data_IF_493918402434
#
_entry.id   IF_493918402434
#
_cell.length_a   1.000
_cell.length_b   1.000
_cell.length_c   1.000
_cell.angle_alpha   90.00
_cell.angle_beta   90.00
_cell.angle_gamma   90.00
#
_symmetry.space_group_name_H-M   'P 1'
#
loop_
_entity.id
_entity.type
_entity.pdbx_description
1 polymer ?
#
# COMPACT_ATOMS: atom_id res chain seq x y z
N UNK A 1 -19.78 3.99 4.74
CA UNK A 1 -19.39 3.08 5.42
C UNK A 1 -19.42 1.61 4.31
N UNK A 2 -18.09 1.15 4.17
CA UNK A 2 -18.84 0.06 3.38
C UNK A 2 -19.19 -1.07 4.36
N UNK A 3 -19.55 -1.83 3.90
CA UNK A 3 -20.98 -3.01 4.71
C UNK A 3 -20.28 -3.86 5.39
N UNK A 4 -20.86 -3.77 6.49
CA UNK A 4 -20.50 -4.69 8.14
C UNK A 4 -19.16 -5.53 7.81
N UNK A 5 -18.09 -5.61 7.98
CA UNK A 5 -16.90 -5.96 8.67
C UNK A 5 -16.56 -7.77 8.22
N UNK A 6 -17.97 -8.51 8.16
CA UNK A 6 -17.97 -9.57 7.49
C UNK A 6 -18.38 -9.82 6.24
N UNK A 7 -18.94 -9.07 5.45
CA UNK A 7 -18.75 -9.02 4.06
C UNK A 7 -17.31 -9.30 3.63
N UNK A 8 -16.75 -8.40 3.89
CA UNK A 8 -15.28 -8.01 2.61
C UNK A 8 -14.13 -8.92 3.06
N UNK A 9 -14.05 -9.90 4.18
CA UNK A 9 -13.86 -10.68 4.52
C UNK A 9 -12.77 -11.80 3.24
N UNK A 10 -14.40 -12.43 3.02
CA UNK A 10 -13.42 -13.16 1.85
C UNK A 10 -12.94 -12.83 0.75
N UNK A 11 -13.77 -11.26 0.03
CA UNK A 11 -12.94 -10.94 -1.04
C UNK A 11 -11.62 -10.44 -0.85
N UNK A 12 -11.21 -10.11 0.25
CA UNK A 12 -9.95 -9.87 1.09
C UNK A 12 -8.87 -11.39 1.30
N UNK A 13 -9.52 -12.46 1.11
CA UNK A 13 -9.19 -13.58 0.91
C UNK A 13 -8.70 -13.72 -0.33
N UNK A 14 -9.73 -14.04 -0.93
CA UNK A 14 -9.36 -14.14 -2.56
C UNK A 14 -8.78 -13.29 -3.01
N UNK A 15 -8.58 -12.11 -3.10
CA UNK A 15 -7.40 -11.38 -3.27
C UNK A 15 -5.81 -11.31 -2.79
N UNK A 16 -5.46 -12.18 -1.77
CA UNK A 16 -4.53 -12.37 -1.26
C UNK A 16 -4.18 -13.51 -2.04
N UNK A 17 -5.13 -14.41 -2.03
CA UNK A 17 -4.72 -15.85 -2.89
C UNK A 17 -4.13 -15.52 -4.43
N UNK A 18 -4.64 -14.46 -5.09
CA UNK A 18 -5.20 -14.27 -6.56
C UNK A 18 -3.40 -13.29 -6.53
N UNK A 19 -2.93 -12.71 -5.31
CA UNK A 19 -1.85 -12.05 -5.84
C UNK A 19 -0.83 -12.91 -5.04
N UNK A 20 -0.63 -13.67 -4.57
CA UNK A 20 0.60 -14.80 -4.09
C UNK A 20 0.83 -15.55 -5.19
N UNK A 21 -0.44 -15.33 -6.77
CA UNK A 21 -0.05 -15.81 -7.88
C UNK A 21 0.85 -15.52 -8.77
N UNK A 22 1.19 -14.06 -8.16
CA UNK A 22 1.66 -13.37 -9.28
C UNK A 22 1.64 -13.67 -10.47
N UNK A 23 0.25 -13.43 -11.34
CA UNK A 23 -0.43 -14.23 -12.24
C UNK A 23 -1.40 -12.32 -12.32
N UNK A 24 -0.77 -11.69 -13.60
CA UNK A 24 -1.12 -10.25 -14.20
C UNK A 24 -2.71 -10.46 -14.46
N UNK A 25 -2.71 -11.32 -15.60
CA UNK A 25 -3.99 -11.94 -15.67
C UNK A 25 -5.26 -12.27 -15.10
N UNK A 26 -5.00 -12.98 -13.83
CA UNK A 26 -5.81 -13.52 -12.51
C UNK A 26 -5.67 -11.94 -11.56
N UNK A 27 -5.03 -10.83 -11.82
CA UNK A 27 -5.07 -9.51 -10.62
C UNK A 27 -6.13 -8.91 -11.70
N UNK A 28 -5.95 -8.89 -12.84
CA UNK A 28 -7.16 -7.77 -14.09
C UNK A 28 -8.55 -8.48 -13.49
N UNK A 29 -8.56 -10.29 -14.04
CA UNK A 29 -9.67 -10.60 -13.44
C UNK A 29 -10.05 -10.45 -12.57
N UNK A 30 -9.40 -10.30 -11.29
CA UNK A 30 -9.79 -9.73 -9.60
C UNK A 30 -10.50 -8.77 -9.77
N UNK A 31 -10.05 -7.33 -10.58
CA UNK A 31 -10.43 -6.61 -10.18
C UNK A 31 -11.72 -6.23 -11.37
N UNK A 32 -12.04 -6.84 -12.26
CA UNK A 32 -12.98 -6.45 -13.38
C UNK A 32 -14.30 -7.66 -12.63
N UNK A 33 -14.04 -8.51 -11.74
CA UNK A 33 -14.78 -9.02 -10.54
C UNK A 33 -15.19 -8.03 -9.35
N UNK A 34 -14.56 -7.49 -9.00
CA UNK A 34 -14.45 -6.35 -7.98
C UNK A 34 -15.59 -5.00 -8.58
N UNK A 35 -15.97 -4.60 -10.24
CA UNK A 35 -16.51 -3.61 -10.59
C UNK A 35 -18.22 -4.40 -10.10
N UNK A 36 -18.15 -5.29 -10.08
CA UNK A 36 -19.78 -5.90 -9.45
C UNK A 36 -19.96 -5.05 -8.36
N UNK A 37 -18.95 -4.38 -7.37
CA UNK A 37 -19.40 -4.07 -6.35
C UNK A 37 -20.10 -2.89 -6.15
N UNK A 38 -20.57 -2.43 -4.87
CA UNK A 38 -21.49 -1.20 -5.07
C UNK A 38 -20.73 0.08 -4.87
N UNK A 39 -19.04 -0.04 -4.69
CA UNK A 39 -18.72 1.03 -4.41
C UNK A 39 -16.84 1.08 -4.93
N UNK A 40 -16.52 1.98 -5.47
CA UNK A 40 -14.92 2.02 -5.62
C UNK A 40 -14.31 2.13 -4.46
N UNK A 41 -14.70 2.87 -3.33
CA UNK A 41 -14.03 2.75 -2.10
C UNK A 41 -13.77 1.28 -1.31
N UNK A 42 -14.91 0.57 -1.83
CA UNK A 42 -14.91 -1.00 -1.03
C UNK A 42 -13.60 -1.56 -2.05
N UNK A 43 -13.56 -1.53 -3.21
CA UNK A 43 -12.69 -2.09 -3.86
C UNK A 43 -11.17 -1.45 -3.38
N UNK A 44 -11.28 -0.44 -3.26
CA UNK A 44 -9.92 -0.13 -2.51
C UNK A 44 -9.17 -0.27 -0.99
N UNK A 45 -10.61 -0.53 -0.14
CA UNK A 45 -10.37 -0.73 0.77
C UNK A 45 -9.86 -2.28 1.26
N UNK A 46 -10.70 -3.44 0.32
CA UNK A 46 -10.08 -4.68 -0.43
C UNK A 46 -8.62 -4.60 -0.76
N UNK A 47 -8.62 -4.41 -1.40
CA UNK A 47 -7.11 -4.36 -2.02
C UNK A 47 -6.07 -4.20 -1.25
N UNK A 48 -6.33 -2.60 -0.47
CA UNK A 48 -5.49 -2.64 0.30
C UNK A 48 -5.33 -3.33 1.94
N UNK A 49 -6.25 -3.90 2.21
CA UNK A 49 -6.07 -4.65 3.67
C UNK A 49 -6.09 -6.16 2.74
N UNK A 50 -5.61 -6.57 1.70
CA UNK A 50 -4.92 -7.63 1.03
C UNK A 50 -4.07 -7.08 0.79
N UNK A 51 -3.49 -6.43 0.69
CA UNK A 51 -2.02 -6.27 0.24
C UNK A 51 -1.20 -6.00 1.84
N UNK A 52 -1.84 -5.55 2.92
CA UNK A 52 -1.25 -5.58 4.32
C UNK A 52 -1.43 -7.51 4.65
N UNK A 53 -2.37 -8.20 4.58
CA UNK A 53 -1.93 -9.34 4.81
C UNK A 53 -1.18 -10.50 4.10
N UNK A 54 -0.83 -9.72 2.59
CA UNK A 54 0.09 -10.16 1.47
C UNK A 54 1.76 -10.49 2.35
N UNK A 55 1.46 -9.10 2.94
CA UNK A 55 2.73 -8.27 3.92
C UNK A 55 3.23 -9.62 4.58
N UNK A 56 2.41 -9.71 5.65
CA UNK A 56 2.49 -10.67 6.70
C UNK A 56 2.73 -12.07 6.42
N UNK A 57 1.47 -12.30 5.28
CA UNK A 57 1.51 -14.32 5.04
C UNK A 57 2.45 -14.21 3.90
N UNK A 58 2.92 -13.46 2.27
CA UNK A 58 3.59 -13.49 1.53
C UNK A 58 4.76 -12.37 1.33
N UNK A 59 6.23 -11.94 2.17
CA UNK A 59 6.22 -10.37 2.06
C UNK A 59 7.23 -10.44 0.40
N UNK A 60 7.34 -12.09 0.11
CA UNK A 60 8.31 -11.42 -1.45
C UNK A 60 7.17 -11.48 -2.49
N UNK A 61 5.50 -12.07 -2.38
CA UNK A 61 5.09 -12.07 -3.53
C UNK A 61 4.13 -10.39 -2.75
N UNK A 62 4.28 -9.34 -2.28
CA UNK A 62 4.16 -8.35 -1.59
C UNK A 62 5.33 -7.14 -2.51
N UNK A 63 6.13 -7.57 -1.70
CA UNK A 63 7.17 -6.70 -2.93
C UNK A 63 7.62 -7.01 -4.34
N UNK A 64 6.81 -8.28 -4.62
CA UNK A 64 6.68 -8.27 -6.16
C UNK A 64 5.39 -7.19 -6.52
N UNK A 65 4.04 -7.12 -6.08
CA UNK A 65 3.36 -6.59 -6.04
C UNK A 65 3.93 -4.56 -6.32
N UNK A 66 4.36 -4.67 -5.30
CA UNK A 66 4.58 -2.96 -4.83
C UNK A 66 5.19 -2.60 -6.50
N UNK A 67 6.28 -3.40 -7.12
CA UNK A 67 7.16 -2.82 -7.89
C UNK A 67 6.54 -2.85 -9.36
N UNK A 68 5.16 -3.24 -9.12
CA UNK A 68 4.08 -3.35 -10.59
C UNK A 68 2.37 -2.82 -9.79
N UNK A 69 3.00 -1.52 -9.53
CA UNK A 69 1.87 -0.64 -9.12
C UNK A 69 1.04 -0.60 -10.05
N UNK A 70 0.71 -0.76 -11.44
CA UNK A 70 -0.11 -0.63 -12.81
C UNK A 70 -0.87 -1.71 -12.19
N UNK A 71 -0.96 -3.08 -11.99
CA UNK A 71 -1.46 -4.02 -11.63
C UNK A 71 -2.82 -3.29 -10.64
N UNK A 72 -2.69 -2.78 -9.60
CA UNK A 72 -3.62 -2.62 -8.55
C UNK A 72 -4.21 -0.53 -8.93
N UNK A 73 -3.61 -0.37 -10.06
CA UNK A 73 -4.49 0.72 -10.51
C UNK A 73 -5.68 0.95 -11.56
N UNK A 74 -6.78 1.89 -11.44
CA UNK A 74 -6.57 2.94 -10.76
C UNK A 74 -7.43 2.71 -9.35
N UNK A 75 -7.58 1.59 -9.08
CA UNK A 75 -8.51 1.28 -7.89
C UNK A 75 -7.71 1.37 -6.04
N UNK A 76 -6.43 1.40 -6.50
CA UNK A 76 -5.48 1.41 -5.44
C UNK A 76 -3.90 2.31 -5.87
N UNK A 77 -3.81 3.75 -5.73
CA UNK A 77 -2.55 4.10 -6.07
C UNK A 77 -1.78 4.10 -5.08
N UNK A 78 -0.46 3.53 -5.34
CA UNK A 78 -0.01 2.58 -4.22
C UNK A 78 1.27 4.37 -3.75
N UNK A 79 1.47 5.33 -4.63
CA UNK A 79 2.12 6.09 -4.56
C UNK A 79 1.32 7.18 -3.44
N UNK A 80 0.12 7.50 -3.84
CA UNK A 80 -0.44 8.40 -3.38
C UNK A 80 -0.82 7.65 -1.93
N UNK A 81 -1.36 6.55 -1.59
CA UNK A 81 -0.90 5.93 -0.50
C UNK A 81 -0.05 6.08 0.46
N UNK A 82 0.82 5.67 -0.44
CA UNK A 82 2.69 5.30 0.65
C UNK A 82 2.66 6.81 1.25
N UNK A 83 2.48 8.04 0.29
CA UNK A 83 2.95 8.96 0.60
C UNK A 83 1.68 9.97 1.76
N UNK A 84 0.58 9.92 1.76
CA UNK A 84 -0.17 10.22 3.29
C UNK A 84 0.00 9.33 4.21
N UNK A 85 0.94 7.90 3.73
CA UNK A 85 1.22 7.23 5.12
C UNK A 85 2.25 8.05 5.65
N UNK A 86 3.43 8.28 4.70
CA UNK A 86 4.19 9.03 5.36
C UNK A 86 4.08 10.58 6.04
N UNK A 87 3.70 10.97 5.05
CA UNK A 87 3.35 12.24 5.31
C UNK A 87 2.77 12.72 7.18
N UNK A 88 1.60 11.90 7.07
CA UNK A 88 0.92 11.88 8.15
C UNK A 88 1.80 11.12 9.60
N UNK A 89 2.74 10.08 9.16
CA UNK A 89 3.40 9.75 10.37
C UNK A 89 4.33 11.10 10.70
N UNK A 90 5.11 11.51 9.82
CA UNK A 90 6.08 12.54 10.43
C UNK A 90 5.27 14.18 10.99
N UNK A 91 4.59 14.03 9.99
CA UNK A 91 3.64 15.35 10.86
C UNK A 91 3.37 15.05 12.14
N UNK A 92 2.77 13.97 12.84
CA UNK A 92 2.28 13.41 14.25
C UNK A 92 3.81 13.30 14.80
N UNK A 93 5.01 13.74 14.28
CA UNK A 93 6.00 13.62 14.85
C UNK A 93 6.94 14.49 15.08
N UNK A 94 6.16 15.88 14.56
CA UNK A 94 6.49 16.89 14.83
C UNK A 94 7.50 17.68 13.27
N UNK A 95 7.85 16.61 12.37
CA UNK A 95 8.17 17.21 11.35
C UNK A 95 8.01 17.85 10.29
N UNK A 96 8.55 19.08 9.93
CA UNK A 96 7.96 19.97 8.79
C UNK A 96 8.03 19.83 7.13
N UNK A 97 7.23 19.48 6.62
CA UNK A 97 7.15 19.30 5.14
C UNK A 97 8.12 20.52 4.32
N UNK A 98 8.86 20.36 3.43
CA UNK A 98 9.97 21.32 2.70
C UNK A 98 10.62 21.90 3.63
N UNK A 99 11.41 21.03 4.95
CA UNK A 99 12.22 21.45 5.73
C UNK A 99 13.13 19.89 6.05
N UNK A 100 12.28 19.41 7.04
CA UNK A 100 12.66 17.95 7.42
C UNK A 100 12.41 16.81 6.32
N UNK A 101 11.51 17.22 5.67
CA UNK A 101 11.13 16.06 4.45
C UNK A 101 10.63 16.97 2.97
N UNK A 102 10.77 16.15 1.89
CA UNK A 102 9.81 16.80 0.56
C UNK A 102 9.99 15.03 0.08
N UNK A 103 8.92 15.08 -1.27
CA UNK A 103 8.51 14.07 -1.95
C UNK A 103 8.88 14.50 -3.24
N UNK A 104 9.41 14.03 -4.34
CA UNK A 104 9.57 14.09 -5.43
C UNK A 104 8.26 13.83 -6.41
N UNK A 105 8.71 14.24 -7.85
CA UNK A 105 7.18 14.00 -8.15
C UNK A 105 7.62 12.27 -8.53
N UNK A 106 8.04 11.78 -8.66
CA UNK A 106 8.35 10.29 -8.36
C UNK A 106 8.29 9.65 -7.28
N UNK A 107 7.42 9.98 -6.42
CA UNK A 107 6.95 9.48 -5.11
C UNK A 107 8.28 9.10 -4.02
N UNK A 108 9.38 9.51 -4.67
CA UNK A 108 10.42 9.44 -3.79
C UNK A 108 10.34 10.57 -3.05
N UNK A 109 10.92 9.49 -1.38
CA UNK A 109 11.06 10.95 -0.40
C UNK A 109 12.38 11.17 -0.03
N UNK A 110 12.59 12.60 0.16
CA UNK A 110 13.81 13.18 0.85
C UNK A 110 13.67 13.30 1.91
N UNK A 111 13.99 12.98 3.10
CA UNK A 111 14.08 13.06 4.57
C UNK A 111 15.12 13.71 4.86
N UNK A 112 15.26 14.55 6.22
CA UNK A 112 16.41 14.16 7.00
C UNK A 112 17.03 12.46 8.09
N UNK A 113 17.87 12.63 8.10
CA UNK A 113 18.51 10.92 8.90
C UNK A 113 17.42 10.66 10.50
N UNK A 114 17.25 12.09 11.00
CA UNK A 114 16.07 12.02 11.45
C UNK A 114 15.20 11.53 11.43
N UNK A 115 14.21 12.08 10.56
CA UNK A 115 13.65 11.61 9.85
C UNK A 115 12.93 10.67 9.39
N UNK A 116 14.03 10.09 8.81
CA UNK A 116 14.03 8.69 8.46
C UNK A 116 13.96 7.55 9.46
N UNK A 117 14.99 7.78 10.10
CA UNK A 117 15.07 6.67 11.64
C UNK A 117 13.54 6.65 12.04
N UNK A 118 12.87 8.17 12.69
CA UNK A 118 11.06 7.90 12.97
C UNK A 118 10.58 7.64 12.02
N UNK A 119 10.63 7.32 10.50
CA UNK A 119 9.78 7.02 10.06
C UNK A 119 9.88 5.27 9.58
N UNK A 120 11.34 4.76 10.22
CA UNK A 120 10.96 3.28 10.22
C UNK A 120 10.63 2.35 11.59
N UNK A 121 10.18 3.25 12.21
CA UNK A 121 10.39 2.97 13.98
C UNK A 121 8.96 2.73 13.58
N UNK A 122 8.22 1.52 14.64
CA UNK A 122 7.03 1.09 15.32
C UNK A 122 6.17 0.66 13.29
N UNK A 123 6.94 0.70 12.36
CA UNK A 123 5.84 -0.31 11.25
C UNK A 123 5.58 -1.89 11.10
N UNK A 124 4.73 -1.89 10.80
CA UNK A 124 3.94 -3.38 10.27
C UNK A 124 4.70 -3.91 9.27
N UNK A 125 4.98 -5.28 8.80
CA UNK A 125 5.89 -5.48 7.79
C UNK A 125 5.38 -4.89 6.72
N UNK A 126 4.11 -4.75 6.24
CA UNK A 126 3.16 -3.82 4.71
C UNK A 126 3.85 -2.41 4.75
N UNK A 127 3.99 -2.00 6.22
CA UNK A 127 4.21 -0.45 6.11
C UNK A 127 6.32 -0.12 5.68
N UNK A 128 6.94 -1.44 6.34
CA UNK A 128 8.12 -1.45 6.08
C UNK A 128 8.45 -1.45 4.56
N UNK A 129 7.74 -2.50 3.88
CA UNK A 129 7.62 -2.96 2.39
C UNK A 129 7.25 -1.71 1.62
N UNK A 130 5.99 -1.21 1.82
CA UNK A 130 5.36 0.34 1.15
C UNK A 130 7.13 1.13 1.04
N UNK A 131 7.34 1.57 2.27
CA UNK A 131 8.20 2.56 2.50
C UNK A 131 10.05 2.17 1.75
N UNK A 132 10.01 0.70 1.61
CA UNK A 132 11.64 0.60 0.88
C UNK A 132 10.77 0.77 -0.55
N UNK A 133 9.45 -0.05 -1.07
CA UNK A 133 9.54 -0.18 -2.29
C UNK A 133 9.10 0.95 -2.91
N UNK A 134 8.22 2.07 -2.65
CA UNK A 134 7.67 2.70 -3.10
C UNK A 134 8.47 4.01 -2.94
N UNK A 135 8.31 4.38 -1.73
CA UNK A 135 9.24 5.72 -1.38
C UNK A 135 10.56 5.68 -1.65
N UNK A 136 11.51 4.79 -1.37
CA UNK A 136 12.73 4.14 -1.34
C UNK A 136 13.30 4.75 -0.08
N UNK A 137 12.63 4.72 1.34
CA UNK A 137 12.99 4.47 2.30
C UNK A 137 13.70 3.33 2.69
N UNK A 138 15.01 3.24 2.12
CA UNK A 138 15.75 2.01 2.81
C UNK A 138 16.97 1.21 2.07
N UNK A 139 17.62 1.50 1.68
CA UNK A 139 19.46 1.53 1.28
C UNK A 139 19.72 3.30 1.54
#
# INVERSE_FOLDING_TARGET
MCISNSTCKPHVELAVDVFKTQTPTLISSLKDFFTALPSPKCVEEILATALYQLADTDPDACRWLLRHPQYLEPELDLVEWATQFALKKLQAQGFVREQDFQFEPNGKLHACDRAKVKLSVGNSTAEKLILEEILQVGN
#
